data_IF_339907250291
#
_entry.id   IF_339907250291
#
_cell.length_a   1.000
_cell.length_b   1.000
_cell.length_c   1.000
_cell.angle_alpha   90.00
_cell.angle_beta   90.00
_cell.angle_gamma   90.00
#
_symmetry.space_group_name_H-M   'P 1'
#
loop_
_entity.id
_entity.type
_entity.pdbx_description
1 polymer ?
#
# COMPACT_ATOMS: atom_id res chain seq x y z
N UNK A 1 -21.68 -75.09 2.15
CA UNK A 1 -23.23 -74.25 1.43
C UNK A 1 -23.31 -72.93 2.26
N UNK A 2 -23.03 -72.78 3.72
CA UNK A 2 -23.13 -71.55 4.16
C UNK A 2 -22.10 -70.26 3.65
N UNK A 3 -20.88 -71.13 3.28
CA UNK A 3 -19.61 -69.62 2.84
C UNK A 3 -19.81 -69.32 1.56
N UNK A 4 -20.93 -70.19 0.76
CA UNK A 4 -21.02 -69.92 -0.65
C UNK A 4 -22.15 -68.99 -0.81
N UNK A 5 -23.14 -69.22 0.54
CA UNK A 5 -24.37 -68.20 0.50
C UNK A 5 -23.43 -66.39 1.09
N UNK A 6 -22.68 -66.58 1.64
CA UNK A 6 -22.08 -65.03 2.40
C UNK A 6 -21.09 -64.27 1.45
N UNK A 7 -20.86 -65.14 -0.15
CA UNK A 7 -19.72 -64.85 -0.28
C UNK A 7 -20.42 -63.95 -1.93
N UNK A 8 -21.80 -64.46 -2.37
CA UNK A 8 -22.74 -64.26 -2.89
C UNK A 8 -23.46 -63.16 -2.53
N UNK A 9 -23.68 -62.76 -1.12
CA UNK A 9 -24.55 -61.29 -0.55
C UNK A 9 -23.43 -60.38 -1.00
N UNK A 10 -22.31 -60.63 -0.67
CA UNK A 10 -20.91 -59.49 -0.29
C UNK A 10 -20.78 -58.81 -1.70
N UNK A 11 -20.60 -59.90 -3.17
CA UNK A 11 -20.88 -59.09 -4.42
C UNK A 11 -22.07 -58.62 -4.71
N UNK A 12 -23.15 -58.55 -4.58
CA UNK A 12 -24.33 -57.78 -4.84
C UNK A 12 -24.40 -56.04 -3.93
N UNK A 13 -23.69 -56.40 -3.12
CA UNK A 13 -23.72 -55.10 -2.31
C UNK A 13 -22.77 -54.03 -3.21
N UNK A 14 -21.98 -54.18 -3.40
CA UNK A 14 -20.86 -53.57 -4.50
C UNK A 14 -20.87 -52.70 -5.76
N UNK A 15 -22.04 -53.72 -6.26
CA UNK A 15 -22.47 -53.29 -7.64
C UNK A 15 -23.80 -52.08 -7.49
N UNK A 16 -24.08 -52.07 -6.21
CA UNK A 16 -24.86 -50.95 -6.21
C UNK A 16 -24.41 -49.00 -5.63
N UNK A 17 -23.08 -49.76 -5.23
CA UNK A 17 -22.40 -48.69 -4.84
C UNK A 17 -21.97 -47.81 -6.57
N UNK A 18 -22.10 -48.29 -7.71
CA UNK A 18 -21.06 -47.60 -8.88
C UNK A 18 -22.21 -46.50 -9.31
N UNK A 19 -23.41 -46.16 -9.26
CA UNK A 19 -24.31 -45.82 -9.90
C UNK A 19 -24.65 -44.16 -9.32
N UNK A 20 -23.93 -43.18 -8.71
CA UNK A 20 -23.95 -42.08 -8.99
C UNK A 20 -23.14 -41.46 -8.64
N UNK A 21 -23.94 -40.52 -10.03
CA UNK A 21 -23.21 -39.22 -11.12
C UNK A 21 -22.81 -38.41 -9.86
N UNK A 22 -21.79 -37.87 -10.20
CA UNK A 22 -20.84 -36.99 -9.33
C UNK A 22 -21.28 -35.65 -9.85
N UNK A 23 -21.23 -34.39 -8.58
CA UNK A 23 -21.47 -33.26 -9.64
C UNK A 23 -20.83 -32.48 -10.71
N UNK A 24 -19.59 -33.03 -11.18
CA UNK A 24 -18.75 -32.92 -12.07
C UNK A 24 -19.10 -33.38 -13.53
N UNK A 25 -19.64 -34.57 -13.43
CA UNK A 25 -20.64 -35.72 -14.64
C UNK A 25 -21.67 -34.71 -14.76
N UNK A 26 -22.19 -34.18 -13.80
CA UNK A 26 -23.71 -33.47 -14.29
C UNK A 26 -23.51 -31.87 -14.42
N UNK A 27 -22.69 -31.90 -15.65
CA UNK A 27 -22.84 -30.45 -16.23
C UNK A 27 -23.23 -30.48 -17.44
N UNK A 28 -24.27 -29.34 -17.46
CA UNK A 28 -25.30 -29.11 -18.77
C UNK A 28 -24.56 -28.70 -19.82
N UNK A 29 -23.81 -28.24 -19.53
CA UNK A 29 -22.80 -27.62 -20.95
C UNK A 29 -22.36 -29.08 -21.45
N UNK A 30 -21.95 -30.29 -21.23
CA UNK A 30 -21.90 -31.53 -21.56
C UNK A 30 -22.95 -32.61 -22.17
N UNK A 31 -22.87 -32.95 -23.47
CA UNK A 31 -24.09 -33.92 -24.27
C UNK A 31 -23.81 -34.88 -23.22
N UNK A 32 -25.15 -35.04 -22.54
CA UNK A 32 -25.28 -36.48 -21.51
C UNK A 32 -26.52 -36.87 -22.11
N UNK A 33 -26.63 -38.42 -22.26
CA UNK A 33 -27.43 -39.35 -22.28
C UNK A 33 -29.04 -39.21 -21.55
N UNK A 34 -29.61 -39.14 -22.22
CA UNK A 34 -31.19 -39.41 -21.50
C UNK A 34 -30.98 -39.90 -20.10
N UNK A 35 -30.26 -41.17 -20.00
CA UNK A 35 -30.04 -42.15 -18.77
C UNK A 35 -29.21 -41.01 -17.71
N UNK A 36 -28.51 -40.45 -17.93
CA UNK A 36 -27.42 -39.76 -17.26
C UNK A 36 -27.94 -38.06 -16.68
N UNK A 37 -29.00 -37.82 -17.95
CA UNK A 37 -29.74 -36.84 -16.69
C UNK A 37 -30.36 -37.28 -15.88
N UNK A 38 -30.96 -38.53 -16.20
CA UNK A 38 -32.21 -38.61 -14.69
C UNK A 38 -31.23 -39.34 -13.65
N UNK A 39 -30.03 -39.86 -13.93
CA UNK A 39 -29.19 -40.16 -12.74
C UNK A 39 -29.04 -38.74 -11.86
N UNK A 40 -28.30 -37.71 -12.56
CA UNK A 40 -28.11 -36.54 -11.97
C UNK A 40 -29.34 -35.35 -10.91
N UNK A 41 -30.09 -36.37 -11.64
CA UNK A 41 -31.82 -35.39 -11.30
C UNK A 41 -31.88 -36.54 -10.00
N UNK A 42 -32.21 -37.67 -10.00
CA UNK A 42 -32.20 -38.55 -9.33
C UNK A 42 -30.87 -38.20 -7.80
N UNK A 43 -29.78 -38.06 -8.29
CA UNK A 43 -28.36 -38.32 -6.87
C UNK A 43 -28.58 -36.81 -6.48
N UNK A 44 -29.41 -35.91 -6.45
CA UNK A 44 -28.87 -34.59 -6.48
C UNK A 44 -28.04 -33.76 -6.80
N UNK A 45 -27.16 -33.96 -7.61
CA UNK A 45 -26.10 -34.00 -8.00
C UNK A 45 -25.58 -32.62 -8.36
N UNK A 46 -27.17 -32.43 -9.22
CA UNK A 46 -27.37 -30.82 -10.10
C UNK A 46 -27.60 -29.46 -8.52
N UNK A 47 -28.35 -29.83 -7.74
CA UNK A 47 -28.42 -29.08 -6.91
C UNK A 47 -26.87 -28.94 -5.71
N UNK A 48 -26.57 -29.83 -5.60
CA UNK A 48 -25.10 -29.82 -4.70
C UNK A 48 -23.61 -29.23 -5.94
N UNK A 49 -24.15 -29.20 -7.67
CA UNK A 49 -23.14 -28.02 -8.30
C UNK A 49 -23.65 -26.90 -7.64
N UNK A 50 -25.02 -26.45 -8.11
CA UNK A 50 -25.40 -24.79 -8.04
C UNK A 50 -25.15 -24.55 -6.24
N UNK A 51 -24.88 -25.51 -5.37
CA UNK A 51 -24.71 -24.98 -4.45
C UNK A 51 -23.40 -24.53 -4.03
N UNK A 52 -22.50 -25.53 -4.72
CA UNK A 52 -20.89 -25.10 -4.75
C UNK A 52 -20.84 -23.79 -5.84
N UNK A 53 -21.57 -23.82 -6.72
CA UNK A 53 -21.03 -22.21 -7.57
C UNK A 53 -21.75 -20.99 -6.78
N UNK A 54 -22.81 -20.96 -5.61
CA UNK A 54 -23.32 -20.21 -5.38
C UNK A 54 -22.30 -19.67 -3.96
N UNK A 55 -21.43 -20.91 -3.73
CA UNK A 55 -20.77 -20.35 -2.31
C UNK A 55 -19.30 -19.92 -2.71
N UNK A 56 -19.03 -20.35 -4.68
CA UNK A 56 -18.18 -20.10 -5.04
C UNK A 56 -18.17 -18.42 -5.73
N UNK A 57 -19.56 -18.20 -5.82
CA UNK A 57 -19.70 -16.87 -5.86
C UNK A 57 -19.68 -15.62 -4.84
N UNK A 58 -20.02 -16.51 -3.40
CA UNK A 58 -20.48 -15.82 -2.62
C UNK A 58 -18.58 -15.48 -1.76
N UNK A 59 -17.75 -16.48 -2.32
CA UNK A 59 -16.30 -16.27 -1.50
C UNK A 59 -15.71 -15.38 -2.93
N UNK A 60 -16.03 -15.21 -3.63
CA UNK A 60 -15.56 -13.94 -4.91
C UNK A 60 -15.99 -12.99 -4.65
N UNK A 61 -17.51 -12.55 -4.51
CA UNK A 61 -18.15 -11.43 -4.34
C UNK A 61 -17.21 -10.92 -2.78
N UNK A 62 -17.25 -11.90 -1.66
CA UNK A 62 -16.01 -11.67 -0.57
C UNK A 62 -14.68 -10.88 -0.64
N UNK A 63 -14.31 -11.48 -2.14
CA UNK A 63 -12.92 -11.34 -1.78
C UNK A 63 -13.06 -9.93 -3.24
N UNK A 64 -14.06 -9.87 -4.09
CA UNK A 64 -13.55 -8.52 -4.47
C UNK A 64 -13.98 -7.24 -3.03
N UNK A 65 -14.87 -7.32 -2.44
CA UNK A 65 -15.13 -6.43 -1.76
C UNK A 65 -14.14 -6.05 -0.90
N UNK A 66 -13.22 -7.15 -0.40
CA UNK A 66 -11.75 -7.16 0.09
C UNK A 66 -10.97 -6.38 -0.54
N UNK A 67 -10.90 -6.39 -1.62
CA UNK A 67 -9.82 -5.39 -2.75
C UNK A 67 -9.91 -4.54 -3.05
N UNK A 68 -11.63 -3.65 -2.65
CA UNK A 68 -12.35 -2.71 -3.24
C UNK A 68 -11.88 -1.60 -2.07
N UNK A 69 -11.73 -2.34 -0.66
CA UNK A 69 -11.61 -1.70 0.75
C UNK A 69 -9.82 -1.56 0.60
N UNK A 70 -8.83 -2.10 -0.09
CA UNK A 70 -7.28 -2.35 -0.07
C UNK A 70 -7.17 -1.35 -0.66
N UNK A 71 -7.82 -1.00 -2.19
CA UNK A 71 -7.39 -0.32 -3.05
C UNK A 71 -7.80 1.06 -2.76
N UNK A 72 -8.92 1.38 -1.73
CA UNK A 72 -9.51 2.52 -1.16
C UNK A 72 -8.42 3.06 0.00
N UNK A 73 -8.14 2.20 0.90
CA UNK A 73 -7.58 2.44 1.68
C UNK A 73 -5.85 3.02 1.06
N UNK A 74 -5.17 2.00 0.34
CA UNK A 74 -3.78 2.35 -0.11
C UNK A 74 -3.63 3.56 -1.16
N UNK A 75 -5.14 4.03 -1.92
CA UNK A 75 -5.57 5.61 -2.30
C UNK A 75 -5.36 6.59 -1.38
N UNK A 76 -6.04 6.31 -0.40
CA UNK A 76 -6.03 7.63 1.00
C UNK A 76 -4.32 7.16 1.23
N UNK A 77 -3.72 6.35 1.76
CA UNK A 77 -2.55 6.58 2.23
C UNK A 77 -1.59 7.37 1.46
N UNK A 78 -1.66 6.89 -0.18
CA UNK A 78 -0.80 7.86 -1.34
C UNK A 78 -1.33 9.19 -0.93
N UNK A 79 -2.58 9.21 -0.90
CA UNK A 79 -2.99 11.11 -1.21
C UNK A 79 -2.54 11.46 0.30
N UNK A 80 -2.62 11.07 1.25
CA UNK A 80 -2.24 11.75 2.68
C UNK A 80 -0.42 12.06 2.27
N UNK A 81 0.80 10.48 1.98
CA UNK A 81 2.08 11.18 1.82
C UNK A 81 1.98 11.94 0.99
N UNK A 82 1.62 12.11 -0.39
CA UNK A 82 1.60 12.96 -1.31
C UNK A 82 1.00 14.64 -0.66
N UNK A 83 0.93 14.61 0.46
CA UNK A 83 -0.14 15.66 0.77
C UNK A 83 1.21 16.53 1.81
N UNK A 84 1.62 15.34 2.79
CA UNK A 84 2.63 15.48 3.47
C UNK A 84 4.17 15.87 2.91
N UNK A 85 4.34 15.40 1.86
CA UNK A 85 5.60 15.67 0.48
C UNK A 85 5.71 16.83 0.58
N UNK A 86 4.31 17.57 -0.04
CA UNK A 86 4.08 18.97 -0.28
C UNK A 86 4.13 19.85 0.90
N UNK A 87 4.06 19.66 1.69
CA UNK A 87 3.84 20.62 3.13
C UNK A 87 5.54 20.55 3.58
N UNK A 88 6.15 19.07 3.43
CA UNK A 88 7.51 19.18 3.82
C UNK A 88 8.26 20.50 2.66
N UNK A 89 8.23 19.90 1.27
CA UNK A 89 8.56 20.80 0.43
C UNK A 89 8.67 22.22 0.40
N UNK A 90 7.14 22.83 0.66
CA UNK A 90 6.83 24.23 0.74
C UNK A 90 7.44 24.51 2.67
N UNK A 91 7.37 23.94 3.57
CA UNK A 91 8.02 24.56 4.89
C UNK A 91 9.79 24.50 4.41
N UNK A 92 10.49 23.73 3.92
CA UNK A 92 11.92 23.64 3.44
C UNK A 92 12.08 25.06 2.65
N UNK A 93 11.23 25.22 1.32
CA UNK A 93 11.18 26.38 0.76
C UNK A 93 10.95 27.93 1.75
N UNK A 94 10.13 27.95 2.81
CA UNK A 94 9.85 29.02 3.43
C UNK A 94 10.91 29.23 4.19
N UNK A 95 12.00 28.27 4.97
CA UNK A 95 13.07 28.06 5.89
C UNK A 95 14.22 28.76 5.17
N UNK A 96 14.16 28.47 3.70
CA UNK A 96 15.35 28.74 2.82
C UNK A 96 15.14 30.70 2.72
N UNK A 97 14.18 30.77 2.49
CA UNK A 97 13.84 32.10 2.05
C UNK A 97 13.78 32.85 3.56
N UNK A 98 13.77 32.29 4.68
CA UNK A 98 13.60 33.13 6.14
C UNK A 98 15.24 33.26 6.12
N UNK A 99 15.94 32.16 5.56
CA UNK A 99 17.34 32.56 5.89
C UNK A 99 18.13 33.09 4.93
N UNK A 100 18.04 33.36 4.02
CA UNK A 100 18.11 34.33 2.86
C UNK A 100 17.83 35.60 3.17
N UNK A 101 16.72 36.15 3.86
CA UNK A 101 16.08 37.04 4.56
C UNK A 101 17.25 37.65 5.83
N UNK A 102 17.14 36.75 6.39
CA UNK A 102 18.14 37.09 7.42
C UNK A 102 19.56 37.51 7.65
N UNK A 103 19.82 36.56 6.48
CA UNK A 103 21.64 36.78 6.07
C UNK A 103 21.66 38.27 5.74
N UNK A 104 20.40 38.63 4.36
CA UNK A 104 20.41 40.15 3.99
C UNK A 104 20.62 41.56 4.95
N UNK A 105 19.42 41.07 5.71
CA UNK A 105 19.08 41.98 6.92
C UNK A 105 20.97 42.13 8.13
N UNK A 106 21.16 40.71 8.18
CA UNK A 106 22.64 40.80 8.92
C UNK A 106 23.62 41.97 8.21
N UNK A 107 24.06 41.36 6.76
CA UNK A 107 24.77 41.74 6.00
C UNK A 107 24.89 43.82 6.15
N UNK A 108 23.38 44.34 5.54
CA UNK A 108 23.16 45.31 6.19
C UNK A 108 22.95 45.68 7.67
N UNK A 109 23.26 45.13 8.68
CA UNK A 109 23.58 45.75 10.09
C UNK A 109 25.04 45.36 10.39
N UNK A 110 25.82 44.82 9.80
CA UNK A 110 27.65 44.00 9.29
C UNK A 110 28.01 45.18 9.43
N UNK A 111 27.82 46.41 8.75
CA UNK A 111 28.35 47.13 7.66
C UNK A 111 29.81 47.76 8.38
N UNK A 112 30.80 47.49 8.20
CA UNK A 112 32.25 48.06 9.00
C UNK A 112 32.56 47.03 9.91
N UNK A 113 32.36 45.19 9.98
CA UNK A 113 32.63 44.64 10.81
C UNK A 113 32.49 43.42 9.93
N UNK A 114 34.24 43.44 9.14
CA UNK A 114 34.77 42.40 8.41
C UNK A 114 34.42 40.92 8.32
N UNK A 115 34.67 40.43 10.13
CA UNK A 115 34.58 39.42 10.82
C UNK A 115 33.23 38.76 10.48
N UNK A 116 32.07 39.66 10.77
CA UNK A 116 30.88 39.38 10.97
C UNK A 116 30.35 39.37 9.69
N UNK A 117 30.84 39.84 8.93
CA UNK A 117 30.20 39.27 6.75
C UNK A 117 30.50 38.58 6.20
N UNK A 118 32.00 38.19 7.08
CA UNK A 118 32.62 36.50 6.22
C UNK A 118 32.18 35.60 7.10
N UNK A 119 31.52 35.40 8.55
CA UNK A 119 30.62 34.28 8.89
C UNK A 119 29.35 34.23 8.03
N UNK A 120 28.61 35.30 7.81
CA UNK A 120 27.56 35.38 7.22
C UNK A 120 27.42 34.82 5.44
N UNK A 121 28.81 35.19 4.90
CA UNK A 121 28.79 34.34 3.54
C UNK A 121 29.18 33.03 3.98
N UNK A 122 30.09 32.68 4.63
CA UNK A 122 29.85 31.00 4.95
C UNK A 122 28.83 30.20 4.97
N UNK A 123 27.57 31.01 5.66
CA UNK A 123 26.21 30.74 5.95
C UNK A 123 26.14 30.36 4.85
N UNK A 124 25.94 31.42 3.74
CA UNK A 124 25.22 31.46 2.29
C UNK A 124 26.14 30.45 1.47
N UNK A 125 27.17 30.13 1.73
CA UNK A 125 27.74 29.29 1.05
C UNK A 125 27.50 27.66 1.28
N UNK A 126 27.62 27.59 3.15
CA UNK A 126 26.21 26.23 3.57
C UNK A 126 25.26 26.31 2.94
N UNK A 127 24.14 27.56 2.87
CA UNK A 127 22.78 27.40 2.49
C UNK A 127 22.60 26.83 0.92
N UNK A 128 23.75 27.47 -0.15
CA UNK A 128 23.94 26.88 -1.10
C UNK A 128 24.09 25.02 -1.40
N UNK A 129 24.84 24.67 -0.75
CA UNK A 129 25.71 23.70 -0.76
C UNK A 129 24.65 22.55 -0.22
N UNK A 130 23.87 22.68 1.08
CA UNK A 130 22.79 21.99 1.80
C UNK A 130 21.43 22.20 0.50
N UNK A 131 21.05 23.34 -0.38
CA UNK A 131 20.28 23.19 -1.50
C UNK A 131 20.38 22.48 -2.86
N UNK A 132 22.01 22.04 -2.88
CA UNK A 132 22.24 21.25 -4.19
C UNK A 132 23.08 20.13 -3.52
N UNK A 133 23.13 19.27 -3.04
CA UNK A 133 22.83 18.60 -1.95
C UNK A 133 21.91 17.29 -2.48
N UNK A 134 22.33 16.19 -2.79
CA UNK A 134 21.50 14.85 -2.92
C UNK A 134 20.69 14.38 -1.64
N UNK A 135 20.94 15.05 -0.35
CA UNK A 135 20.38 14.65 0.80
C UNK A 135 19.16 14.85 1.06
N UNK A 136 18.35 13.89 1.86
CA UNK A 136 17.20 13.80 2.04
C UNK A 136 16.07 15.27 2.24
N UNK A 137 15.07 15.65 2.18
CA UNK A 137 14.39 17.00 2.55
C UNK A 137 14.23 17.20 3.94
N UNK A 138 14.36 15.68 5.12
CA UNK A 138 14.62 16.10 6.28
C UNK A 138 16.26 16.85 6.95
N UNK A 139 17.20 16.23 6.09
CA UNK A 139 18.72 16.49 6.23
C UNK A 139 18.65 17.51 5.90
N UNK A 140 18.27 18.26 4.66
CA UNK A 140 18.12 19.69 4.54
C UNK A 140 17.58 20.60 5.47
N UNK A 141 16.16 20.24 5.69
CA UNK A 141 15.89 20.98 6.84
C UNK A 141 16.29 20.84 8.03
N UNK A 142 16.50 19.73 8.56
CA UNK A 142 17.71 19.95 9.70
C UNK A 142 19.27 20.92 9.35
N UNK A 143 19.80 20.69 8.55
CA UNK A 143 21.34 21.59 7.96
C UNK A 143 20.80 23.12 8.11
N UNK A 144 19.76 23.48 7.19
CA UNK A 144 19.30 24.97 7.37
C UNK A 144 18.83 25.66 8.79
N UNK A 145 17.63 24.20 9.78
CA UNK A 145 17.86 24.95 10.99
C UNK A 145 18.77 25.56 12.02
N UNK A 146 20.22 24.34 11.19
CA UNK A 146 21.32 24.70 12.32
C UNK A 146 22.11 26.05 11.87
N UNK A 147 21.65 26.24 10.64
CA UNK A 147 22.17 28.03 9.73
C UNK A 147 21.49 28.85 10.25
N UNK A 148 20.38 28.45 10.91
CA UNK A 148 19.80 29.42 11.11
C UNK A 148 19.74 29.82 12.50
N UNK A 149 20.14 28.99 13.24
CA UNK A 149 20.92 29.01 14.72
C UNK A 149 22.07 30.01 14.85
N UNK A 150 23.14 29.34 13.78
CA UNK A 150 24.43 30.15 13.67
C UNK A 150 23.92 32.07 13.21
N UNK A 151 22.93 31.81 12.32
CA UNK A 151 22.48 33.37 11.87
C UNK A 151 22.18 34.41 13.02
N UNK A 152 20.95 33.60 13.97
CA UNK A 152 20.47 34.25 14.75
C UNK A 152 21.56 34.43 16.13
N UNK A 153 22.89 33.69 16.52
CA UNK A 153 23.84 34.06 17.24
C UNK A 153 24.61 35.02 16.70
N UNK A 154 24.54 35.16 15.19
CA UNK A 154 25.64 36.22 14.95
C UNK A 154 24.57 37.80 15.15
N UNK A 155 23.25 37.62 15.21
CA UNK A 155 22.59 38.64 15.07
C UNK A 155 22.28 39.03 16.49
N UNK A 156 22.51 38.50 17.79
CA UNK A 156 23.16 38.22 19.14
C UNK A 156 24.40 39.13 19.12
N UNK A 157 25.03 38.68 18.42
CA UNK A 157 26.83 39.11 18.84
C UNK A 157 26.28 40.87 18.21
N UNK A 158 26.09 41.22 17.86
CA UNK A 158 25.51 42.61 16.91
C UNK A 158 24.67 43.27 17.98
N UNK A 159 24.23 42.88 18.92
CA UNK A 159 23.07 43.69 19.60
C UNK A 159 22.10 44.32 19.09
N UNK A 160 21.45 43.68 17.85
CA UNK A 160 20.71 44.11 16.67
C UNK A 160 19.05 43.07 17.24
N UNK A 161 18.54 44.09 18.22
CA UNK A 161 17.11 43.89 18.30
C UNK A 161 15.56 43.86 17.04
#
# INVERSE_FOLDING_TARGET
VKIIKLLTALSATALLASCSATPEECNPNVEQSIWGKMACVNSGSYDARVQRKESELSQEQAKNAELLAKNKHAQEAKNKSAKQLNQKKAALANLNKDLQNNAALLKQKAKGNSEVLAKIQEVEQQMSQVNTSDASDEAKAKDLQALQRKLAAYKKALAIK
#
